data_IF_514480406063
#
_entry.id   IF_514480406063
#
_cell.length_a   1.000
_cell.length_b   1.000
_cell.length_c   1.000
_cell.angle_alpha   90.00
_cell.angle_beta   90.00
_cell.angle_gamma   90.00
#
_symmetry.space_group_name_H-M   'P 1'
#
loop_
_entity.id
_entity.type
_entity.pdbx_description
1 polymer ?
#
# COMPACT_ATOMS: atom_id res chain seq x y z
N UNK A 1 -13.14 54.37 41.36
CA UNK A 1 -13.28 54.16 40.11
C UNK A 1 -13.03 52.54 40.68
N UNK A 2 -13.46 51.23 39.91
CA UNK A 2 -13.67 50.20 40.81
C UNK A 2 -12.13 49.18 40.38
N UNK A 3 -11.64 48.78 41.51
CA UNK A 3 -10.64 48.24 41.15
C UNK A 3 -11.07 47.09 40.95
N UNK A 4 -10.58 46.42 39.47
CA UNK A 4 -10.30 44.90 39.20
C UNK A 4 -9.34 44.39 39.99
N UNK A 5 -9.94 43.80 40.81
CA UNK A 5 -9.13 42.85 41.44
C UNK A 5 -9.01 41.65 41.06
N UNK A 6 -7.75 41.54 40.09
CA UNK A 6 -7.19 40.47 39.27
C UNK A 6 -7.92 38.95 40.09
N UNK A 7 -8.02 38.28 40.17
CA UNK A 7 -8.56 36.79 40.83
C UNK A 7 -7.64 36.01 40.64
N UNK A 8 -6.64 36.29 40.99
CA UNK A 8 -5.64 35.01 40.48
C UNK A 8 -5.86 33.72 40.78
N UNK A 9 -6.69 33.41 41.51
CA UNK A 9 -6.94 32.15 42.17
C UNK A 9 -7.84 31.20 41.02
N UNK A 10 -8.90 32.37 40.33
CA UNK A 10 -9.57 31.93 38.94
C UNK A 10 -8.66 31.80 37.96
N UNK A 11 -7.65 32.55 37.65
CA UNK A 11 -6.91 32.42 36.26
C UNK A 11 -5.91 31.13 36.55
N UNK A 12 -5.46 30.74 37.84
CA UNK A 12 -4.19 29.96 37.96
C UNK A 12 -5.39 28.36 37.83
N UNK A 13 -6.55 28.28 38.23
CA UNK A 13 -7.16 27.11 38.08
C UNK A 13 -7.24 26.79 36.12
N UNK A 14 -7.77 28.06 35.61
CA UNK A 14 -8.07 28.14 33.91
C UNK A 14 -6.40 27.56 33.37
N UNK A 15 -5.44 27.78 33.76
CA UNK A 15 -3.87 27.63 33.52
C UNK A 15 -3.73 26.30 33.70
N UNK A 16 -4.20 25.44 34.55
CA UNK A 16 -4.02 24.41 35.41
C UNK A 16 -4.79 23.27 34.14
N UNK A 17 -5.85 23.46 34.18
CA UNK A 17 -6.97 23.02 33.07
C UNK A 17 -6.24 22.57 32.14
N UNK A 18 -5.22 23.80 30.88
CA UNK A 18 -5.22 23.37 30.28
C UNK A 18 -4.06 23.05 30.01
N UNK A 19 -2.99 22.87 31.17
CA UNK A 19 -2.22 22.32 30.98
C UNK A 19 -2.49 20.63 31.08
N UNK A 20 -2.86 20.20 31.93
CA UNK A 20 -3.19 19.00 32.18
C UNK A 20 -4.54 18.41 31.20
N UNK A 21 -4.65 19.28 30.27
CA UNK A 21 -5.74 19.10 29.22
C UNK A 21 -4.70 18.65 28.02
N UNK A 22 -3.95 19.60 27.64
CA UNK A 22 -2.47 19.39 26.65
C UNK A 22 -2.03 17.81 27.13
N UNK A 23 -1.24 17.66 28.24
CA UNK A 23 -0.85 16.37 28.52
C UNK A 23 -1.50 14.89 28.21
N UNK A 24 -2.74 15.03 28.45
CA UNK A 24 -3.63 14.08 28.51
C UNK A 24 -3.86 13.63 26.82
N UNK A 25 -3.71 14.73 26.05
CA UNK A 25 -4.01 14.61 24.51
C UNK A 25 -3.10 14.10 24.03
N UNK A 26 -2.08 14.86 24.45
CA UNK A 26 -0.66 14.52 24.14
C UNK A 26 0.41 13.29 24.10
N UNK A 27 -0.57 12.59 25.67
CA UNK A 27 0.05 11.03 25.66
C UNK A 27 -0.87 9.93 25.01
N UNK A 28 -1.91 10.54 24.68
CA UNK A 28 -2.97 9.78 23.73
C UNK A 28 -2.61 9.48 22.30
N UNK A 29 -1.84 10.53 21.81
CA UNK A 29 -1.37 10.82 20.80
C UNK A 29 0.06 10.03 20.50
N UNK A 30 0.47 9.62 21.82
CA UNK A 30 1.89 9.35 21.80
C UNK A 30 1.82 7.47 21.30
N UNK A 31 0.60 6.82 21.99
CA UNK A 31 0.26 6.36 22.39
C UNK A 31 -0.93 5.15 21.45
N UNK A 32 -1.35 6.09 20.84
CA UNK A 32 -2.53 5.49 19.58
C UNK A 32 -1.66 5.41 18.16
N UNK A 33 -1.57 3.78 18.19
CA UNK A 33 -1.31 3.82 16.87
C UNK A 33 -2.80 4.14 15.77
N UNK A 34 -2.29 5.35 14.82
CA UNK A 34 -3.55 6.13 14.04
C UNK A 34 -4.90 6.31 14.13
N UNK A 35 -4.66 7.51 15.22
CA UNK A 35 -6.14 8.33 15.35
C UNK A 35 -5.44 10.09 14.82
N UNK A 36 -5.17 9.78 13.81
CA UNK A 36 -5.12 11.05 13.15
C UNK A 36 -6.21 11.53 12.01
N UNK A 37 -6.50 13.15 12.53
CA UNK A 37 -7.58 13.31 11.57
C UNK A 37 -7.19 13.93 9.93
N UNK A 38 -7.27 13.08 8.98
CA UNK A 38 -7.27 12.93 7.77
C UNK A 38 -7.49 13.79 6.90
N UNK A 39 -7.10 15.25 6.67
CA UNK A 39 -7.04 16.04 5.76
C UNK A 39 -6.46 15.55 4.40
N UNK A 40 -6.89 14.73 3.85
CA UNK A 40 -7.28 14.22 2.55
C UNK A 40 -5.33 13.99 2.19
N UNK A 41 -5.32 12.95 2.95
CA UNK A 41 -4.09 12.11 2.48
C UNK A 41 -4.27 10.81 0.98
N UNK A 42 -3.42 12.00 0.06
CA UNK A 42 -3.52 11.06 -1.19
C UNK A 42 -2.66 9.89 -0.65
N UNK A 43 -3.40 8.29 -0.67
CA UNK A 43 -2.59 7.62 -0.59
C UNK A 43 -1.64 7.35 -1.24
N UNK A 44 -0.22 6.98 -0.72
CA UNK A 44 0.55 6.55 -1.18
C UNK A 44 1.12 5.67 -2.15
N UNK A 45 1.65 5.01 -3.04
CA UNK A 45 1.54 3.63 -3.28
C UNK A 45 3.08 3.48 -3.88
N UNK A 46 3.79 2.54 -3.31
CA UNK A 46 4.97 1.59 -3.86
C UNK A 46 4.63 1.01 -4.98
N UNK A 47 5.79 0.64 -6.14
CA UNK A 47 5.82 0.03 -7.53
C UNK A 47 6.51 -1.38 -7.05
N UNK A 48 6.31 -2.23 -7.40
CA UNK A 48 7.02 -3.72 -7.71
C UNK A 48 7.16 -3.79 -8.52
N UNK A 49 8.47 -4.47 -9.44
CA UNK A 49 8.41 -5.01 -10.90
C UNK A 49 9.18 -6.37 -10.83
N UNK A 50 8.54 -7.42 -11.05
CA UNK A 50 8.70 -9.00 -11.49
C UNK A 50 8.89 -9.37 -13.03
N UNK A 51 9.79 -9.63 -13.50
CA UNK A 51 10.26 -10.16 -15.16
C UNK A 51 11.14 -11.42 -15.16
N UNK A 52 10.50 -12.05 -16.07
CA UNK A 52 11.26 -13.28 -16.43
C UNK A 52 11.38 -13.22 -17.97
N UNK A 53 12.78 -13.50 -18.32
CA UNK A 53 12.67 -13.49 -19.87
C UNK A 53 13.35 -14.88 -20.50
N UNK A 54 13.15 -15.43 -21.24
CA UNK A 54 14.31 -16.85 -21.35
C UNK A 54 14.02 -16.97 -23.05
N UNK A 55 15.34 -17.81 -23.36
CA UNK A 55 15.54 -18.02 -24.51
C UNK A 55 14.69 -18.80 -25.50
N UNK A 56 14.11 -19.96 -24.54
CA UNK A 56 13.14 -20.77 -25.29
C UNK A 56 11.73 -20.81 -24.40
N UNK A 57 11.22 -19.74 -24.05
CA UNK A 57 10.08 -19.85 -23.72
C UNK A 57 8.72 -21.24 -23.81
N UNK A 58 8.53 -21.02 -22.45
CA UNK A 58 7.57 -22.19 -22.31
C UNK A 58 6.40 -22.54 -23.43
N UNK A 59 5.55 -23.78 -24.00
CA UNK A 59 4.78 -23.69 -25.23
C UNK A 59 3.41 -22.98 -24.31
N UNK A 60 2.95 -23.07 -22.98
CA UNK A 60 1.96 -23.09 -21.93
C UNK A 60 2.74 -22.21 -20.79
N UNK A 61 2.00 -20.65 -20.48
CA UNK A 61 2.58 -20.87 -19.30
C UNK A 61 0.88 -20.35 -18.42
N UNK A 62 0.81 -20.46 -17.31
CA UNK A 62 -0.55 -20.16 -16.44
C UNK A 62 -0.07 -19.22 -15.40
N UNK A 63 -0.86 -17.88 -15.41
CA UNK A 63 -0.65 -16.96 -14.88
C UNK A 63 -1.89 -16.72 -14.17
N UNK A 64 -1.70 -16.91 -12.82
CA UNK A 64 -2.36 -16.92 -11.52
C UNK A 64 -2.15 -15.65 -10.80
N UNK A 65 -3.23 -14.72 -10.56
CA UNK A 65 -2.96 -13.30 -10.13
C UNK A 65 -4.33 -13.43 -9.15
N UNK A 66 -4.10 -13.24 -8.02
CA UNK A 66 -5.21 -13.35 -6.39
C UNK A 66 -4.92 -11.87 -6.28
N UNK A 67 -6.03 -11.43 -6.81
CA UNK A 67 -6.19 -10.25 -5.88
C UNK A 67 -7.78 -9.91 -5.19
N UNK A 68 -7.88 -8.93 -4.31
CA UNK A 68 -9.13 -9.30 -3.05
C UNK A 68 -9.94 -7.85 -3.57
N UNK A 69 -8.87 -6.71 -3.61
CA UNK A 69 -9.37 -5.63 -3.96
C UNK A 69 -8.21 -4.99 -5.33
N UNK A 70 -8.78 -4.16 -6.10
CA UNK A 70 -7.64 -3.55 -7.22
C UNK A 70 -8.28 -3.79 -8.16
N UNK A 71 -7.23 -3.68 -9.19
CA UNK A 71 -7.49 -3.90 -10.70
C UNK A 71 -5.93 -4.47 -11.76
N UNK A 72 -6.02 -5.64 -12.48
CA UNK A 72 -5.94 -6.33 -13.22
C UNK A 72 -5.52 -5.60 -14.59
N UNK A 73 -4.30 -5.32 -15.19
CA UNK A 73 -4.24 -4.98 -17.10
C UNK A 73 -3.48 -5.88 -17.12
N UNK A 74 -4.01 -6.55 -18.35
CA UNK A 74 -3.39 -7.42 -19.03
C UNK A 74 -3.38 -6.81 -20.51
N UNK A 75 -1.71 -6.79 -20.63
CA UNK A 75 -1.32 -6.70 -22.42
C UNK A 75 -0.28 -7.65 -22.63
N UNK A 76 0.10 -8.23 -24.00
CA UNK A 76 0.58 -8.98 -25.11
C UNK A 76 1.84 -7.71 -25.52
N UNK A 77 2.97 -8.08 -25.72
CA UNK A 77 3.91 -7.09 -26.91
C UNK A 77 4.74 -8.52 -27.82
N UNK A 78 5.01 -7.54 -28.45
CA UNK A 78 6.16 -8.35 -29.49
C UNK A 78 7.59 -9.03 -28.90
N UNK A 79 7.49 -9.63 -28.37
CA UNK A 79 8.46 -9.85 -27.42
C UNK A 79 9.17 -11.31 -27.29
N UNK A 80 9.67 -11.92 -28.19
CA UNK A 80 9.56 -13.94 -28.29
C UNK A 80 10.46 -14.19 -27.34
N UNK A 81 11.01 -13.37 -26.36
CA UNK A 81 11.92 -13.65 -25.49
C UNK A 81 10.96 -13.59 -23.83
N UNK A 82 10.24 -13.06 -23.95
CA UNK A 82 9.20 -12.42 -22.60
C UNK A 82 8.63 -13.81 -22.37
N UNK A 83 8.77 -14.17 -20.69
CA UNK A 83 8.16 -14.73 -20.29
C UNK A 83 6.78 -14.25 -19.59
N UNK A 84 7.39 -13.00 -18.90
CA UNK A 84 6.46 -12.53 -18.14
C UNK A 84 7.14 -11.19 -18.02
N UNK A 85 6.57 -9.69 -17.68
CA UNK A 85 6.82 -8.60 -16.98
C UNK A 85 5.60 -8.46 -15.97
N UNK A 86 5.31 -8.21 -15.19
CA UNK A 86 4.42 -8.08 -13.77
C UNK A 86 4.86 -7.10 -13.15
N UNK A 87 4.18 -5.63 -13.25
CA UNK A 87 4.28 -4.43 -12.15
C UNK A 87 3.15 -4.33 -11.28
N UNK A 88 3.51 -4.20 -10.28
CA UNK A 88 2.75 -4.06 -8.73
C UNK A 88 2.45 -3.15 -8.03
N UNK A 89 1.64 -2.14 -8.20
CA UNK A 89 1.58 -0.89 -7.16
C UNK A 89 0.71 -1.36 -5.98
N UNK A 90 1.14 -0.93 -5.12
CA UNK A 90 0.65 -1.22 -3.59
C UNK A 90 0.27 -0.34 -2.73
N UNK A 91 -1.17 -0.05 -2.69
CA UNK A 91 -0.94 1.53 -1.03
C UNK A 91 -0.03 1.06 -0.19
N UNK A 92 0.78 1.88 0.02
CA UNK A 92 1.80 1.86 1.62
C UNK A 92 0.74 1.91 2.92
N UNK A 93 -0.55 1.35 3.26
CA UNK A 93 -1.18 1.32 3.85
C UNK A 93 -1.15 -0.41 4.35
N UNK A 94 -1.33 -0.89 2.99
CA UNK A 94 -1.15 -2.24 2.78
C UNK A 94 -0.09 -2.99 2.66
N UNK A 95 1.20 -2.17 2.23
CA UNK A 95 2.65 -2.67 2.28
C UNK A 95 2.75 -2.83 4.09
N UNK A 96 2.46 -1.51 4.73
CA UNK A 96 2.79 -1.57 5.87
C UNK A 96 1.84 -2.77 7.17
N UNK A 97 1.21 -3.45 6.46
CA UNK A 97 0.09 -4.40 7.29
C UNK A 97 0.27 -6.25 6.87
N UNK A 98 1.13 -5.69 5.18
CA UNK A 98 1.12 -7.11 4.05
C UNK A 98 2.46 -7.58 4.12
N UNK A 99 3.33 -6.42 3.86
CA UNK A 99 4.35 -6.64 3.53
C UNK A 99 4.81 -6.11 2.05
N UNK A 100 5.59 -6.61 1.27
CA UNK A 100 6.12 -6.85 0.45
C UNK A 100 5.26 -7.76 -0.79
N UNK A 101 4.41 -7.72 -2.08
CA UNK A 101 3.93 -8.50 -2.87
C UNK A 101 5.32 -9.39 -3.15
N UNK A 102 5.02 -11.08 -3.90
CA UNK A 102 5.92 -11.96 -4.21
C UNK A 102 5.38 -12.37 -5.08
N UNK A 103 6.26 -13.01 -6.45
CA UNK A 103 5.68 -13.63 -7.66
C UNK A 103 6.63 -14.35 -7.63
N UNK A 104 6.04 -15.62 -7.55
CA UNK A 104 6.88 -16.73 -7.86
C UNK A 104 6.57 -17.11 -9.51
N UNK A 105 7.12 -18.26 -9.93
CA UNK A 105 7.77 -18.66 -11.04
C UNK A 105 7.94 -20.06 -10.89
N UNK A 106 7.21 -20.89 -10.86
CA UNK A 106 7.37 -22.75 -10.83
C UNK A 106 6.77 -23.32 -11.99
N UNK A 107 7.32 -24.62 -12.38
CA UNK A 107 6.65 -25.51 -13.28
C UNK A 107 5.68 -24.80 -14.34
N UNK A 108 6.05 -23.54 -15.16
CA UNK A 108 5.51 -22.52 -15.75
C UNK A 108 3.93 -21.67 -15.13
N UNK A 109 4.12 -21.68 -14.07
CA UNK A 109 2.94 -21.19 -13.29
C UNK A 109 3.66 -20.31 -12.81
N UNK A 110 2.99 -18.84 -12.75
CA UNK A 110 3.55 -17.49 -12.20
C UNK A 110 2.38 -17.43 -11.70
N UNK A 111 2.53 -16.60 -10.09
CA UNK A 111 1.52 -16.89 -9.06
C UNK A 111 1.78 -15.44 -8.78
N UNK A 112 0.41 -14.51 -7.86
CA UNK A 112 1.10 -13.22 -7.12
C UNK A 112 -0.45 -13.56 -6.98
N UNK A 113 -0.25 -13.96 -5.15
CA UNK A 113 -1.44 -13.70 -4.35
C UNK A 113 -1.11 -12.28 -3.85
N UNK A 114 -2.07 -11.59 -3.39
CA UNK A 114 -1.79 -9.91 -2.53
C UNK A 114 -3.20 -9.35 -2.61
N UNK A 115 -3.30 -8.49 -1.82
CA UNK A 115 -4.76 -8.60 -1.00
C UNK A 115 -5.09 -7.35 -1.91
N UNK A 116 -4.38 -6.49 -1.64
CA UNK A 116 -4.74 -4.67 -2.43
C UNK A 116 -3.89 -4.54 -3.05
N UNK A 117 -3.86 -4.26 -4.52
CA UNK A 117 -3.02 -3.62 -5.21
C UNK A 117 -3.66 -3.13 -7.29
N UNK A 118 -3.47 -2.44 -7.79
CA UNK A 118 -3.04 -2.48 -9.21
C UNK A 118 -2.24 -3.52 -10.10
N UNK A 119 -2.09 -3.94 -10.79
CA UNK A 119 -1.38 -5.02 -11.31
C UNK A 119 -1.28 -4.70 -12.70
N UNK A 120 -0.11 -4.27 -13.30
CA UNK A 120 0.06 -4.76 -15.34
C UNK A 120 0.63 -5.91 -15.27
N UNK A 121 0.30 -6.68 -16.47
CA UNK A 121 0.54 -7.88 -17.00
C UNK A 121 1.34 -7.65 -18.29
N UNK A 122 2.73 -7.89 -18.59
CA UNK A 122 3.18 -8.00 -20.39
C UNK A 122 3.53 -9.16 -20.26
N UNK A 123 2.80 -9.86 -21.37
CA UNK A 123 3.14 -10.99 -21.56
C UNK A 123 3.69 -11.66 -23.43
N UNK A 124 4.68 -11.80 -23.71
CA UNK A 124 5.36 -11.96 -25.18
C UNK A 124 4.48 -12.78 -25.61
N UNK A 125 5.00 -12.80 -26.93
CA UNK A 125 4.56 -13.85 -28.41
C UNK A 125 4.94 -15.05 -28.00
N UNK A 126 5.34 -15.26 -27.66
CA UNK A 126 6.32 -16.95 -27.87
C UNK A 126 5.73 -18.02 -27.20
N UNK A 127 4.27 -17.48 -26.24
CA UNK A 127 3.99 -18.45 -25.33
C UNK A 127 2.67 -18.47 -25.82
N UNK A 128 1.54 -19.60 -25.30
CA UNK A 128 0.17 -19.20 -24.86
C UNK A 128 0.24 -19.11 -23.54
N UNK A 129 -0.41 -18.70 -22.87
CA UNK A 129 -1.20 -18.17 -21.72
C UNK A 129 -2.88 -18.67 -21.27
N UNK A 130 -2.57 -19.00 -20.14
CA UNK A 130 -3.81 -19.14 -19.61
C UNK A 130 -4.18 -18.10 -18.17
N UNK A 131 -5.18 -17.79 -17.94
CA UNK A 131 -5.23 -16.40 -17.32
C UNK A 131 -6.03 -16.77 -16.41
N UNK A 132 -5.79 -16.94 -14.80
CA UNK A 132 -7.11 -17.03 -13.53
C UNK A 132 -6.74 -16.45 -12.57
#
# INVERSE_FOLDING_TARGET
>A
MSEYTRNNSMVACVVAVVIIGAAITGILAATSPGGGFSFGQREAYTTFSFRENADDPPPLVDVVISLSTGQINVTFVDDPTLVYDITVEVPNASLAERGNPVVTYDDNQVQLDYPTGSVTVRLGNASAYALS
#
